data_IF_847517482896
#
_entry.id   IF_847517482896
#
_cell.length_a   1.000
_cell.length_b   1.000
_cell.length_c   1.000
_cell.angle_alpha   90.00
_cell.angle_beta   90.00
_cell.angle_gamma   90.00
#
_symmetry.space_group_name_H-M   'P 1'
#
loop_
_entity.id
_entity.type
_entity.pdbx_description
1 polymer ?
#
# COMPACT_ATOMS: atom_id res chain seq x y z
N UNK A 1 -13.80 2.66 -12.76
CA UNK A 1 -12.70 3.42 -12.46
C UNK A 1 -13.48 3.09 -10.77
N UNK A 2 -12.50 2.82 -9.80
CA UNK A 2 -12.65 3.18 -8.39
C UNK A 2 -11.86 3.83 -7.89
N UNK A 3 -12.33 4.87 -7.14
CA UNK A 3 -12.20 6.09 -6.45
C UNK A 3 -11.80 5.68 -5.27
N UNK A 4 -10.66 5.66 -4.14
CA UNK A 4 -10.51 5.84 -2.97
C UNK A 4 -10.75 6.98 -2.26
N UNK A 5 -11.52 7.03 -1.04
CA UNK A 5 -11.53 8.25 -0.73
C UNK A 5 -10.09 8.26 0.66
N UNK A 6 -9.63 9.27 -0.28
CA UNK A 6 -8.64 9.71 0.87
C UNK A 6 -8.19 11.06 1.51
N UNK A 7 -9.07 12.22 1.03
CA UNK A 7 -9.30 13.39 1.54
C UNK A 7 -8.93 13.88 3.16
N UNK A 8 -9.62 12.58 3.80
CA UNK A 8 -9.58 12.97 5.12
C UNK A 8 -7.84 12.24 5.55
N UNK A 9 -7.51 11.66 4.50
CA UNK A 9 -6.21 11.00 5.16
C UNK A 9 -4.88 11.64 4.69
N UNK A 10 -4.95 12.97 3.59
CA UNK A 10 -3.99 13.96 3.46
C UNK A 10 -3.73 15.05 4.24
N UNK A 11 -2.92 15.78 4.54
CA UNK A 11 -2.26 17.07 5.26
C UNK A 11 -2.26 16.44 6.68
N UNK A 12 -2.24 15.42 7.16
CA UNK A 12 -2.21 15.26 8.53
C UNK A 12 -0.97 15.28 9.28
N UNK A 13 -0.33 15.88 10.49
CA UNK A 13 1.01 16.44 11.10
C UNK A 13 1.49 14.87 11.37
N UNK A 14 2.88 14.69 11.02
CA UNK A 14 3.28 13.24 11.55
C UNK A 14 3.60 13.70 13.17
N UNK A 15 3.36 12.13 13.75
CA UNK A 15 3.39 12.07 14.97
C UNK A 15 3.71 10.19 15.17
N UNK A 16 5.03 9.92 15.56
CA UNK A 16 5.00 8.55 15.50
C UNK A 16 4.27 7.95 16.89
N UNK A 17 3.45 6.56 16.56
CA UNK A 17 2.40 5.96 17.05
C UNK A 17 1.05 6.70 17.03
N UNK A 18 1.14 8.19 16.75
CA UNK A 18 -0.64 8.53 16.46
C UNK A 18 -0.77 8.86 15.14
N UNK A 19 -0.14 9.65 14.69
CA UNK A 19 -0.26 10.03 13.10
C UNK A 19 1.03 9.72 12.10
N UNK A 20 1.26 8.25 12.00
CA UNK A 20 2.33 7.57 11.21
C UNK A 20 1.80 7.34 10.08
N UNK A 21 2.66 6.57 9.50
CA UNK A 21 2.43 5.52 8.34
C UNK A 21 1.61 4.40 8.74
N UNK A 22 1.66 3.89 9.58
CA UNK A 22 0.76 2.85 9.94
C UNK A 22 -0.63 3.03 10.35
N UNK A 23 -0.95 4.37 11.16
CA UNK A 23 -2.44 4.77 11.15
C UNK A 23 -2.76 5.38 10.18
N UNK A 24 -1.85 5.96 9.15
CA UNK A 24 -2.32 6.50 7.34
C UNK A 24 -2.93 4.97 6.90
N UNK A 25 -2.29 4.05 6.36
CA UNK A 25 -2.55 2.75 6.42
C UNK A 25 -4.02 1.87 7.15
N UNK A 26 -4.39 1.97 8.58
CA UNK A 26 -5.08 1.70 9.26
C UNK A 26 -6.77 2.11 8.58
N UNK A 27 -6.53 3.56 8.72
CA UNK A 27 -7.60 4.60 8.38
C UNK A 27 -7.74 4.28 7.29
N UNK A 28 -7.11 4.28 6.14
CA UNK A 28 -7.07 3.58 4.88
C UNK A 28 -8.17 2.73 4.30
N UNK A 29 -7.63 1.72 5.21
CA UNK A 29 -8.92 0.43 5.21
C UNK A 29 -9.90 0.31 6.42
N UNK A 30 -9.66 1.19 7.09
CA UNK A 30 -11.35 1.28 8.03
C UNK A 30 -12.21 2.38 6.90
N UNK A 31 -11.53 3.26 6.46
CA UNK A 31 -12.58 4.41 5.15
C UNK A 31 -13.13 3.92 3.98
N UNK A 32 -11.95 2.69 3.52
CA UNK A 32 -12.26 2.30 2.24
C UNK A 32 -12.87 0.94 2.52
N UNK A 33 -12.85 0.00 2.87
CA UNK A 33 -13.23 -1.42 2.77
C UNK A 33 -13.97 -1.91 4.28
N UNK A 34 -14.01 -0.80 5.28
CA UNK A 34 -14.51 -0.95 6.83
C UNK A 34 -13.66 -2.29 7.04
N UNK A 35 -12.31 -2.39 6.92
CA UNK A 35 -11.67 -3.39 7.59
C UNK A 35 -10.87 -2.91 8.85
N UNK A 36 -11.70 -3.22 10.09
CA UNK A 36 -10.74 -2.92 11.35
C UNK A 36 -9.35 -3.83 11.08
N UNK A 37 -8.05 -2.80 11.38
CA UNK A 37 -6.79 -3.17 11.64
C UNK A 37 -6.17 -2.88 13.52
N UNK A 38 -5.65 -3.93 13.77
CA UNK A 38 -5.67 -3.62 15.09
C UNK A 38 -4.58 -2.39 15.87
N UNK A 39 -4.85 -1.75 16.61
CA UNK A 39 -3.94 -0.38 16.83
C UNK A 39 -3.20 -1.03 17.89
N UNK A 40 -1.49 -0.99 17.50
CA UNK A 40 -0.84 -1.53 18.07
C UNK A 40 -0.05 -0.40 19.03
N UNK A 41 0.67 -0.34 19.82
CA UNK A 41 1.59 0.85 20.27
C UNK A 41 2.52 0.36 19.64
N UNK A 42 3.29 1.58 19.50
CA UNK A 42 4.42 1.92 18.46
C UNK A 42 5.30 2.55 19.50
N UNK A 43 6.10 2.27 20.17
CA UNK A 43 7.05 3.54 21.20
C UNK A 43 7.74 4.69 20.44
N UNK A 44 7.50 5.88 21.03
CA UNK A 44 8.39 6.74 20.14
C UNK A 44 10.29 6.47 19.95
N UNK A 45 10.49 5.26 20.74
CA UNK A 45 12.01 5.06 20.95
C UNK A 45 12.15 3.52 20.19
N UNK A 46 10.88 3.18 19.37
CA UNK A 46 11.57 2.45 18.66
C UNK A 46 12.48 2.24 17.20
N UNK A 47 13.01 1.14 16.84
CA UNK A 47 13.99 1.37 15.88
C UNK A 47 13.96 0.03 15.31
N UNK A 48 14.05 -0.04 13.89
CA UNK A 48 13.45 -0.67 13.72
C UNK A 48 14.59 -2.27 13.04
N UNK A 49 15.47 -1.38 13.49
CA UNK A 49 17.05 -2.27 13.73
C UNK A 49 17.23 -3.55 14.87
N UNK A 50 16.49 -3.00 16.17
CA UNK A 50 16.52 -3.64 16.94
C UNK A 50 15.05 -4.87 16.87
N UNK A 51 13.95 -4.25 16.05
CA UNK A 51 12.79 -5.05 16.62
C UNK A 51 11.94 -4.40 14.78
N UNK A 52 11.83 -5.63 14.15
CA UNK A 52 10.66 -5.57 12.68
C UNK A 52 9.37 -5.69 13.15
N UNK A 53 9.04 -4.63 13.70
CA UNK A 53 7.25 -4.55 14.05
C UNK A 53 6.64 -4.85 12.89
N UNK A 54 7.02 -4.40 12.06
CA UNK A 54 5.88 -4.10 10.69
C UNK A 54 5.69 -5.80 10.38
N UNK A 55 7.29 -6.65 10.07
CA UNK A 55 6.41 -8.27 9.84
C UNK A 55 6.49 -9.09 10.68
N UNK A 56 5.96 -8.66 12.22
CA UNK A 56 5.23 -9.20 13.29
C UNK A 56 3.58 -8.50 13.03
N UNK A 57 3.04 -7.66 12.67
CA UNK A 57 2.22 -7.03 13.40
C UNK A 57 0.96 -7.31 12.03
N UNK A 58 1.70 -6.75 10.64
CA UNK A 58 0.71 -7.49 9.51
C UNK A 58 0.14 -8.77 9.37
N UNK A 59 0.42 -10.22 9.87
CA UNK A 59 -0.43 -11.21 10.09
C UNK A 59 -1.54 -10.90 11.07
N UNK A 60 -1.31 -10.37 12.08
CA UNK A 60 -2.21 -9.94 12.62
C UNK A 60 -3.70 -9.28 12.26
N UNK A 61 -3.24 -8.98 11.43
CA UNK A 61 -4.46 -7.33 10.59
C UNK A 61 -4.46 -7.88 9.84
N UNK A 62 -4.53 -9.57 9.72
CA UNK A 62 -5.38 -10.28 8.17
C UNK A 62 -4.36 -10.29 6.72
N UNK A 63 -3.01 -9.58 6.45
CA UNK A 63 -2.72 -9.34 5.37
C UNK A 63 -2.00 -10.86 5.14
N UNK A 64 -1.43 -11.12 4.11
CA UNK A 64 -0.86 -11.89 3.22
C UNK A 64 0.28 -11.33 2.62
N UNK A 65 1.62 -11.77 2.96
CA UNK A 65 2.96 -11.52 2.06
C UNK A 65 3.42 -11.43 0.91
N UNK A 66 3.43 -11.28 -0.12
CA UNK A 66 4.00 -11.00 -1.70
C UNK A 66 4.49 -10.64 -2.36
N UNK A 67 5.38 -11.36 -2.58
CA UNK A 67 6.68 -11.41 -3.66
C UNK A 67 6.75 -10.09 -4.42
N UNK A 68 8.15 -9.16 -4.59
CA UNK A 68 7.79 -7.84 -5.08
C UNK A 68 7.84 -8.30 -6.65
N UNK A 69 8.64 -9.04 -7.48
CA UNK A 69 8.63 -9.78 -8.83
C UNK A 69 7.34 -10.20 -9.53
N UNK A 70 7.00 -11.15 -8.80
CA UNK A 70 5.80 -11.98 -9.31
C UNK A 70 3.97 -10.41 -9.05
N UNK A 71 4.50 -9.90 -8.18
CA UNK A 71 3.69 -9.05 -8.07
C UNK A 71 3.25 -7.60 -8.48
N UNK A 72 4.49 -7.40 -9.14
CA UNK A 72 4.62 -6.00 -9.93
C UNK A 72 4.10 -5.99 -10.91
N UNK A 73 3.33 -4.25 -11.48
CA UNK A 73 2.74 -3.30 -10.30
C UNK A 73 2.02 -3.76 -9.38
N UNK A 74 1.70 -3.41 -8.26
CA UNK A 74 1.11 -3.70 -7.01
C UNK A 74 -0.81 -3.43 -7.43
N UNK A 75 -1.57 -4.22 -7.16
CA UNK A 75 -2.82 -4.01 -7.36
C UNK A 75 -3.30 -2.39 -6.02
N UNK A 76 -4.53 -1.86 -6.71
CA UNK A 76 -4.71 -0.66 -5.71
C UNK A 76 -5.44 -1.59 -4.49
N UNK A 77 -4.81 -0.77 -3.61
CA UNK A 77 -5.29 -1.46 -1.94
C UNK A 77 -4.18 -1.93 -1.47
N UNK A 78 -3.17 -2.34 -2.28
CA UNK A 78 -2.16 -3.55 -2.04
C UNK A 78 -0.96 -2.21 -1.36
N UNK A 79 -0.08 -2.57 0.10
CA UNK A 79 0.19 -1.52 0.54
C UNK A 79 2.06 -2.50 0.06
N UNK A 80 2.57 -1.69 -0.19
CA UNK A 80 3.79 -1.56 -0.22
C UNK A 80 5.27 -1.56 0.64
N UNK A 81 5.75 -2.19 1.62
CA UNK A 81 6.84 -2.64 3.02
C UNK A 81 8.15 -1.96 2.28
N UNK A 82 8.32 -1.05 2.65
CA UNK A 82 9.62 0.28 2.22
C UNK A 82 10.86 -0.30 3.12
N UNK A 83 12.07 -0.28 2.34
CA UNK A 83 13.40 -0.26 3.37
C UNK A 83 13.81 1.37 2.98
N UNK A 84 13.39 2.17 3.57
CA UNK A 84 14.03 2.92 3.65
C UNK A 84 15.64 3.91 4.62
N UNK A 85 16.76 3.56 4.23
CA UNK A 85 17.66 4.41 5.00
C UNK A 85 18.31 3.62 6.12
N UNK A 86 18.06 1.96 6.11
CA UNK A 86 18.60 0.65 6.92
C UNK A 86 18.30 -0.26 6.17
N UNK A 87 18.72 -1.70 6.89
CA UNK A 87 18.60 -2.75 6.57
C UNK A 87 16.85 -3.57 6.71
N UNK A 88 16.01 -2.86 7.62
CA UNK A 88 15.15 -3.41 7.65
C UNK A 88 13.60 -2.49 7.48
N UNK A 89 12.37 -3.50 7.51
CA UNK A 89 11.44 -2.77 6.51
C UNK A 89 11.17 -1.58 7.80
N UNK A 90 10.71 0.00 7.23
CA UNK A 90 10.25 1.02 8.36
C UNK A 90 9.53 1.74 7.64
N UNK A 91 8.84 1.48 6.32
CA UNK A 91 7.78 2.70 6.05
C UNK A 91 6.77 1.75 5.03
N UNK A 92 5.65 2.39 5.72
CA UNK A 92 3.91 1.62 4.35
C UNK A 92 3.74 2.64 3.88
N UNK A 93 3.52 2.34 2.17
CA UNK A 93 2.94 2.85 1.21
C UNK A 93 1.53 2.36 0.77
N UNK A 94 -0.06 3.12 0.88
CA UNK A 94 -0.38 2.49 0.06
C UNK A 94 -1.23 2.79 -1.37
N UNK A 95 -0.83 1.65 -2.62
CA UNK A 95 -1.14 1.76 -4.08
C UNK A 95 -2.86 2.26 -4.15
N UNK A 96 -2.72 3.06 -5.00
CA UNK A 96 -3.78 3.92 -4.98
C UNK A 96 -4.63 3.35 -6.84
N UNK A 97 -3.82 2.68 -7.23
CA UNK A 97 -3.76 2.94 -8.68
C UNK A 97 -3.64 3.55 -9.73
N UNK A 98 -3.08 3.53 -10.81
CA UNK A 98 -3.10 4.37 -11.84
C UNK A 98 -1.46 5.36 -11.32
N UNK A 99 -0.48 4.36 -10.92
CA UNK A 99 0.88 5.01 -10.84
C UNK A 99 0.64 6.02 -9.51
N UNK A 100 -0.67 6.14 -8.47
CA UNK A 100 -0.64 6.70 -7.34
C UNK A 100 -0.69 5.94 -5.99
N UNK A 101 0.13 6.61 -5.46
CA UNK A 101 0.30 6.12 -3.66
C UNK A 101 -0.09 7.53 -2.90
N UNK A 102 -0.60 6.77 -1.83
CA UNK A 102 -0.92 7.82 -0.46
C UNK A 102 0.20 7.17 0.71
N UNK A 103 0.58 8.07 1.80
CA UNK A 103 2.25 7.52 2.59
C UNK A 103 2.04 8.83 3.77
N UNK A 104 2.89 8.49 4.46
CA UNK A 104 2.85 9.42 5.67
C UNK A 104 4.21 9.29 5.94
N UNK A 105 5.37 10.36 5.48
CA UNK A 105 6.89 10.20 6.04
C UNK A 105 6.74 10.80 6.96
N UNK A 106 7.88 10.48 7.46
CA UNK A 106 8.50 11.33 8.46
C UNK A 106 8.77 12.50 8.93
N UNK A 107 8.17 13.35 9.32
CA UNK A 107 8.96 14.75 9.21
C UNK A 107 7.83 15.63 8.84
N UNK A 108 7.12 15.16 7.47
CA UNK A 108 6.17 15.77 6.83
C UNK A 108 5.01 15.62 6.60
N UNK A 109 3.89 16.07 5.88
CA UNK A 109 2.36 15.73 6.05
C UNK A 109 1.90 14.73 4.84
N UNK A 110 0.95 13.54 5.44
CA UNK A 110 0.34 12.95 4.39
C UNK A 110 0.67 13.35 3.34
N UNK A 111 0.29 12.69 1.92
CA UNK A 111 0.04 13.28 0.87
C UNK A 111 -0.07 12.18 -0.16
N UNK A 112 -0.70 12.26 -1.16
CA UNK A 112 -0.99 11.70 -2.11
C UNK A 112 0.77 12.28 -3.14
N UNK A 113 1.08 11.15 -3.40
CA UNK A 113 2.17 11.51 -4.89
C UNK A 113 2.35 10.32 -5.95
N UNK A 114 2.78 10.79 -7.10
CA UNK A 114 2.91 9.57 -7.88
C UNK A 114 4.04 8.46 -7.80
N UNK A 115 3.49 7.33 -8.13
CA UNK A 115 4.44 6.26 -7.63
C UNK A 115 5.72 6.34 -9.13
N UNK A 116 6.60 6.66 -8.80
CA UNK A 116 8.40 6.72 -9.43
C UNK A 116 8.78 5.00 -9.28
N UNK A 117 9.37 4.83 -10.76
CA UNK A 117 10.42 3.33 -10.73
C UNK A 117 10.87 2.89 -9.79
N UNK A 118 11.32 4.32 -9.33
CA UNK A 118 12.16 4.13 -7.85
C UNK A 118 11.78 3.24 -6.25
N UNK A 119 10.20 3.44 -6.78
CA UNK A 119 9.86 2.23 -5.51
C UNK A 119 9.73 1.40 -5.54
N UNK A 120 9.49 0.54 -6.73
CA UNK A 120 9.92 -0.99 -6.64
C UNK A 120 11.24 -1.07 -5.94
N UNK A 121 12.55 -0.63 -5.97
CA UNK A 121 13.65 -0.62 -5.13
C UNK A 121 13.29 -0.59 -3.90
N UNK A 122 12.69 0.31 -3.45
CA UNK A 122 12.37 0.54 -1.77
C UNK A 122 11.78 -0.69 -1.49
N UNK A 123 10.38 -1.52 -2.25
CA UNK A 123 9.53 -2.03 -1.44
C UNK A 123 10.57 -3.38 -1.29
N UNK A 124 10.32 -3.92 -0.16
CA UNK A 124 10.72 -5.49 0.37
C UNK A 124 10.19 -6.52 0.12
N UNK A 125 8.62 -6.21 0.27
CA UNK A 125 7.43 -6.87 -0.09
C UNK A 125 5.87 -6.28 0.11
N UNK A 126 5.13 -6.66 -0.53
CA UNK A 126 3.56 -6.51 -0.78
C UNK A 126 2.98 -7.01 0.47
N UNK A 127 2.15 -6.07 1.11
CA UNK A 127 1.01 -6.83 1.62
C UNK A 127 -0.68 -6.36 0.67
N UNK A 128 -1.42 -7.68 0.86
CA UNK A 128 -2.29 -8.02 0.34
C UNK A 128 -3.42 -8.21 1.49
N UNK A 129 -4.51 -7.56 1.30
CA UNK A 129 -5.76 -8.21 2.38
C UNK A 129 -6.55 -8.79 1.60
N UNK A 130 -7.14 -10.21 1.73
CA UNK A 130 -8.05 -10.54 1.38
C UNK A 130 -9.20 -10.56 1.12
N UNK A 131 -9.80 -9.26 1.75
CA UNK A 131 -11.02 -8.85 2.25
C UNK A 131 -11.29 -7.96 0.97
N UNK A 132 -10.08 -7.28 0.42
CA UNK A 132 -9.92 -6.13 -0.53
C UNK A 132 -10.25 -6.86 -2.19
N UNK A 133 -11.70 -6.57 -2.71
CA UNK A 133 -11.76 -7.29 -3.96
C UNK A 133 -10.79 -7.13 -5.12
N UNK A 134 -10.58 -7.86 -5.99
CA UNK A 134 -9.41 -7.26 -7.02
C UNK A 134 -10.41 -5.70 -7.89
N UNK A 135 -9.61 -4.99 -7.30
CA UNK A 135 -10.14 -3.74 -7.92
C UNK A 135 -9.48 -3.27 -9.51
N UNK A 136 -8.63 -3.67 -10.01
CA UNK A 136 -7.84 -3.66 -11.31
C UNK A 136 -9.10 -3.55 -12.41
N UNK A 137 -8.67 -2.63 -13.07
CA UNK A 137 -9.32 -2.63 -13.85
C UNK A 137 -9.66 -3.87 -15.23
N UNK A 138 -10.82 -4.37 -15.55
CA UNK A 138 -10.70 -5.73 -16.49
C UNK A 138 -10.37 -4.81 -17.96
N UNK A 139 -9.41 -5.45 -18.21
CA UNK A 139 -8.67 -4.98 -19.70
C UNK A 139 -9.78 -5.74 -20.90
N UNK A 140 -10.07 -5.80 -22.01
CA UNK A 140 -10.56 -6.20 -22.99
C UNK A 140 -9.38 -7.73 -23.36
N UNK A 141 -10.17 -8.67 -23.60
CA UNK A 141 -9.37 -10.06 -23.77
C UNK A 141 -8.65 -10.08 -24.98
N UNK A 142 -9.52 -8.95 -25.79
CA UNK A 142 -9.36 -8.61 -27.08
C UNK A 142 -9.21 -8.26 -27.45
N UNK A 143 -8.03 -7.66 -28.61
CA UNK A 143 -8.65 -6.04 -29.28
C UNK A 143 -8.92 -6.46 -30.44
N UNK A 144 -9.74 -4.66 -31.17
CA UNK A 144 -10.52 -5.17 -32.17
C UNK A 144 -9.93 -5.89 -32.99
N UNK A 145 -8.77 -5.08 -33.51
CA UNK A 145 -8.07 -6.04 -34.57
C UNK A 145 -7.76 -8.04 -34.51
N UNK A 146 -7.78 -8.37 -33.28
CA UNK A 146 -7.66 -10.01 -33.11
C UNK A 146 -9.35 -10.14 -33.53
N UNK A 147 -9.95 -9.70 -33.12
CA UNK A 147 -11.52 -9.79 -33.42
C UNK A 147 -11.71 -10.30 -35.20
N UNK A 148 -11.05 -8.89 -35.71
CA UNK A 148 -11.38 -9.17 -37.51
C UNK A 148 -10.27 -10.22 -37.94
N UNK A 149 -9.06 -10.50 -37.25
CA UNK A 149 -8.20 -11.43 -38.12
C UNK A 149 -8.67 -12.84 -37.95
N UNK A 150 -9.47 -13.14 -36.25
CA UNK A 150 -9.48 -14.21 -36.55
C UNK A 150 -11.24 -14.53 -37.06
N UNK A 151 -11.72 -13.58 -37.40
CA UNK A 151 -13.20 -13.67 -38.21
C UNK A 151 -14.40 -14.19 -37.28
N UNK A 152 -13.82 -13.47 -36.12
CA UNK A 152 -14.86 -13.39 -34.95
C UNK A 152 -15.94 -12.56 -35.25
N UNK A 153 -16.29 -11.77 -35.68
CA UNK A 153 -17.01 -11.02 -37.13
C UNK A 153 -17.20 -10.55 -37.96
#
# INVERSE_FOLDING_TARGET
MFSFNIQPLEGRPFNLGATDCFTLTRDFYKLNFDIDMPDFARPNDWEPEDDNLIEKLYPVAGFERLDVDENWPPRPGDVLVCTVGGSLPNHLVVFLGQNEIIHHKIGMLSSKETMRPAWKRYTSYILRHPKVPNLEEKKPTMTIREVYNEKLI
#
